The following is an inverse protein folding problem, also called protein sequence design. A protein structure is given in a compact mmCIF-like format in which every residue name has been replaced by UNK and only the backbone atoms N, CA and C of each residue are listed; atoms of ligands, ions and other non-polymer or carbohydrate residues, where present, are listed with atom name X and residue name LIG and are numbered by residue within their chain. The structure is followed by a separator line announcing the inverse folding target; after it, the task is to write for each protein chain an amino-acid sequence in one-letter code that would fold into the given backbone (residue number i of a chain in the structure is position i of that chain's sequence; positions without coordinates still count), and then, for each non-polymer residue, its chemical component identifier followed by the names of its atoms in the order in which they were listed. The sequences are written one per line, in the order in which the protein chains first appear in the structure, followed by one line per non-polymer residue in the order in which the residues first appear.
data_IF_571641009524
#
_entry.id   IF_571641009524
#
_cell.length_a   1.000
_cell.length_b   1.000
_cell.length_c   1.000
_cell.angle_alpha   90.00
_cell.angle_beta   90.00
_cell.angle_gamma   90.00
#
_symmetry.space_group_name_H-M   'P 1'
#
loop_
_entity.id
_entity.type
_entity.pdbx_description
1 polymer ?
#
# COMPACT_ATOMS: atom_id res chain seq x y z
N UNK A 1 9.98 11.78 11.87
CA UNK A 1 11.13 10.89 10.87
C UNK A 1 11.81 11.28 9.78
N UNK A 2 12.58 10.45 9.34
CA UNK A 2 13.20 10.87 8.21
C UNK A 2 12.97 10.43 6.72
N UNK A 3 13.36 10.99 5.80
CA UNK A 3 12.77 11.08 4.45
C UNK A 3 12.87 9.80 3.68
N UNK A 4 12.33 9.28 3.61
CA UNK A 4 12.17 7.97 1.97
C UNK A 4 13.25 8.28 1.34
N UNK A 5 14.39 7.43 1.14
CA UNK A 5 15.14 7.37 -0.33
C UNK A 5 15.39 6.59 -0.78
N UNK A 6 14.89 6.55 -2.02
CA UNK A 6 14.69 5.52 -3.10
C UNK A 6 15.54 5.86 -4.20
N UNK A 7 17.12 5.52 -4.25
CA UNK A 7 18.19 5.47 -5.35
C UNK A 7 17.50 4.61 -6.39
N UNK A 8 16.83 3.85 -6.42
CA UNK A 8 16.59 2.73 -7.51
C UNK A 8 14.75 2.77 -7.75
N UNK A 9 14.68 2.76 -9.23
CA UNK A 9 13.25 2.98 -9.48
C UNK A 9 13.03 1.80 -9.96
N UNK A 10 11.34 1.72 -10.62
CA UNK A 10 10.53 0.62 -11.17
C UNK A 10 9.96 0.91 -11.90
N UNK A 11 9.65 0.48 -12.92
CA UNK A 11 8.76 0.78 -14.11
C UNK A 11 7.38 1.19 -13.56
N UNK A 12 6.46 0.90 -12.81
CA UNK A 12 5.33 1.36 -11.76
C UNK A 12 5.44 2.76 -11.27
N UNK A 13 7.10 3.33 -11.22
CA UNK A 13 7.09 4.07 -10.00
C UNK A 13 7.16 3.98 -8.66
N UNK A 14 7.55 4.91 -7.64
CA UNK A 14 6.66 4.71 -6.26
C UNK A 14 5.58 5.53 -5.47
N UNK A 15 5.17 5.11 -4.91
CA UNK A 15 3.82 5.80 -4.23
C UNK A 15 4.25 7.01 -3.83
N UNK A 16 2.98 7.95 -4.18
CA UNK A 16 3.69 9.58 -4.57
C UNK A 16 3.60 9.37 -2.74
N UNK A 17 4.64 10.84 -2.15
CA UNK A 17 4.73 10.68 -0.96
C UNK A 17 3.29 11.92 -0.17
N UNK A 18 2.56 12.18 -0.65
CA UNK A 18 0.97 12.38 -0.44
C UNK A 18 -0.04 11.23 -0.07
N UNK A 19 0.09 10.59 -0.65
CA UNK A 19 -0.27 9.11 -1.28
C UNK A 19 -0.38 7.89 0.12
N UNK A 20 1.24 8.04 -0.12
CA UNK A 20 1.64 7.42 1.21
C UNK A 20 1.34 7.67 2.02
N UNK A 21 1.77 8.81 2.83
CA UNK A 21 1.34 9.54 4.22
C UNK A 21 -0.51 9.08 4.31
N UNK A 22 -1.28 9.18 3.49
CA UNK A 22 -2.46 8.80 3.68
C UNK A 22 -2.80 7.75 4.08
N UNK A 23 -2.18 6.70 2.90
CA UNK A 23 -1.89 5.49 2.66
C UNK A 23 -1.67 4.62 4.82
N UNK A 24 -0.60 4.96 4.84
CA UNK A 24 0.16 4.77 6.19
C UNK A 24 -1.08 5.41 7.51
N UNK A 25 -1.38 6.57 7.46
CA UNK A 25 -2.42 6.87 8.34
C UNK A 25 -3.56 6.07 8.57
N UNK A 26 -4.18 5.57 7.23
CA UNK A 26 -5.82 4.51 7.14
C UNK A 26 -5.12 2.95 7.57
N UNK A 27 -3.99 2.35 7.35
CA UNK A 27 -3.39 1.59 7.93
C UNK A 27 -3.11 1.68 9.70
N UNK A 28 -3.08 3.02 10.18
CA UNK A 28 -2.79 2.73 11.50
C UNK A 28 -1.90 1.80 12.04
N UNK A 29 -1.12 1.52 11.35
CA UNK A 29 0.49 0.76 12.15
C UNK A 29 0.59 0.64 13.56
N UNK A 30 0.48 -0.62 14.02
CA UNK A 30 0.87 -0.39 15.47
C UNK A 30 2.42 -0.74 15.80
N UNK A 31 3.15 -0.81 16.92
CA UNK A 31 4.45 -1.39 17.14
C UNK A 31 4.73 -3.08 16.69
N UNK A 32 3.56 -3.37 17.71
CA UNK A 32 3.31 -4.73 17.60
C UNK A 32 3.07 -5.47 16.21
N UNK A 33 3.00 -4.78 15.18
CA UNK A 33 1.68 -5.40 14.02
C UNK A 33 3.28 -6.44 12.84
N UNK A 34 2.41 -7.50 12.73
CA UNK A 34 2.85 -7.91 11.01
C UNK A 34 2.04 -7.39 10.16
N UNK A 35 3.23 -6.36 9.43
CA UNK A 35 2.32 -5.58 8.34
C UNK A 35 2.79 -6.35 7.10
N UNK A 36 1.86 -6.44 6.08
CA UNK A 36 2.13 -7.15 4.38
C UNK A 36 1.92 -6.29 3.64
N UNK A 37 2.94 -5.80 2.31
CA UNK A 37 3.08 -5.18 1.93
C UNK A 37 2.70 -5.79 0.30
N UNK A 38 1.68 -6.02 -0.27
CA UNK A 38 1.23 -6.91 -1.51
C UNK A 38 1.99 -6.15 -2.62
N UNK A 39 2.54 -5.89 -3.51
CA UNK A 39 3.27 -5.51 -4.65
C UNK A 39 3.97 -4.25 -4.25
N UNK A 40 5.28 -4.68 -3.90
CA UNK A 40 6.28 -3.88 -2.59
C UNK A 40 7.04 -3.29 -4.01
N UNK A 41 6.97 -3.36 -5.51
CA UNK A 41 7.91 -2.63 -6.56
C UNK A 41 9.31 -2.17 -6.14
N UNK A 42 9.09 -0.99 -5.57
CA UNK A 42 10.27 0.20 -5.32
C UNK A 42 9.96 0.53 -3.36
N UNK A 43 9.61 -0.73 -3.11
CA UNK A 43 9.71 -0.62 -1.40
C UNK A 43 9.29 0.53 -0.70
N UNK A 44 8.67 1.81 -1.06
CA UNK A 44 8.14 3.02 -1.00
C UNK A 44 7.09 2.78 0.66
N UNK A 45 6.14 1.86 0.73
CA UNK A 45 5.42 1.44 1.39
C UNK A 45 6.17 0.56 2.41
N UNK A 46 6.77 -0.64 1.92
CA UNK A 46 7.49 -1.31 3.09
C UNK A 46 8.66 -0.66 4.13
N UNK A 47 9.18 0.31 3.45
CA UNK A 47 10.17 1.33 4.09
C UNK A 47 9.54 2.08 5.26
N UNK A 48 8.44 2.61 4.89
CA UNK A 48 7.72 3.34 6.05
C UNK A 48 6.82 2.10 6.86
N UNK A 49 6.58 1.67 6.76
CA UNK A 49 5.80 0.28 7.43
C UNK A 49 6.85 0.37 8.31
N UNK A 50 8.40 -0.76 7.83
CA UNK A 50 9.48 -1.26 8.58
C UNK A 50 9.53 -0.21 9.46
N UNK A 51 9.53 0.94 9.43
CA UNK A 51 10.18 2.14 10.68
C UNK A 51 8.57 1.82 11.71
N UNK A 52 7.80 1.27 11.35
CA UNK A 52 6.43 1.70 12.91
C UNK A 52 6.51 0.60 13.24
N UNK A 53 6.36 -0.57 12.11
CA UNK A 53 6.14 -2.19 13.28
C UNK A 53 7.04 -2.73 13.22
N UNK A 54 7.02 -4.20 14.07
CA UNK A 54 7.93 -4.97 14.17
C UNK A 54 7.92 -5.92 13.31
N UNK A 55 7.35 -6.25 12.11
CA UNK A 55 7.58 -7.45 11.08
C UNK A 55 7.13 -6.76 9.94
N UNK A 56 7.23 -7.01 8.60
CA UNK A 56 7.53 -6.84 7.29
C UNK A 56 7.23 -7.70 6.81
N UNK A 57 6.14 -8.61 5.79
CA UNK A 57 6.26 -8.99 4.89
C UNK A 57 5.41 -8.30 3.51
N UNK A 58 7.11 -8.68 2.45
CA UNK A 58 6.76 -7.30 1.10
C UNK A 58 6.94 -8.62 0.03
N UNK A 59 5.63 -8.57 -1.02
CA UNK A 59 5.60 -9.70 -1.99
C UNK A 59 5.58 -8.73 -3.62
N UNK A 60 6.53 -9.10 -4.00
CA UNK A 60 6.51 -8.61 -5.38
C UNK A 60 6.62 -9.95 -6.32
N UNK A 61 5.61 -10.17 -6.62
CA UNK A 61 5.73 -11.22 -8.48
C UNK A 61 6.76 -11.25 -9.18
N UNK A 62 7.19 -9.90 -9.09
CA UNK A 62 8.59 -10.02 -10.15
C UNK A 62 10.01 -9.96 -9.55
N UNK A 63 10.72 -11.02 -10.01
CA UNK A 63 11.99 -10.98 -8.80
C UNK A 63 13.35 -9.54 -9.21
N UNK A 64 13.22 -8.81 -10.79
CA UNK A 64 14.09 -7.77 -10.78
C UNK A 64 13.31 -5.94 -9.64
N UNK A 65 12.21 -6.47 -9.78
CA UNK A 65 11.15 -5.33 -8.65
C UNK A 65 11.17 -5.76 -7.15
N UNK A 66 11.43 -7.17 -7.20
CA UNK A 66 12.19 -6.74 -5.52
C UNK A 66 13.43 -6.43 -5.20
N UNK A 67 14.28 -6.76 -6.32
CA UNK A 67 15.77 -6.33 -5.93
C UNK A 67 15.54 -4.74 -5.71
N UNK A 68 14.89 -4.48 -6.37
CA UNK A 68 14.69 -2.52 -6.44
C UNK A 68 14.47 -2.52 -4.96
N UNK A 69 13.14 -3.38 -4.28
CA UNK A 69 12.66 -2.98 -3.12
C UNK A 69 14.02 -3.33 -2.08
N UNK A 70 14.62 -4.51 -2.29
CA UNK A 70 15.60 -4.84 -1.41
C UNK A 70 16.79 -3.95 -1.11
N UNK A 71 16.90 -3.23 -2.81
CA UNK A 71 18.56 -1.94 -2.92
C UNK A 71 17.90 -1.06 -2.47
N UNK A 72 16.39 -0.31 -2.40
CA UNK A 72 15.94 0.70 -1.49
C UNK A 72 15.74 0.35 0.22
N UNK A 73 15.31 -1.03 0.48
CA UNK A 73 15.59 -1.02 1.92
C UNK A 73 16.87 -0.67 2.77
N UNK A 74 18.20 -1.30 1.42
CA UNK A 74 19.38 -1.34 2.34
C UNK A 74 20.19 -0.01 1.85
N UNK A 75 19.50 0.95 1.21
CA UNK A 75 19.60 2.42 1.51
C UNK A 75 18.60 3.66 2.66
N UNK A 76 17.96 2.56 3.60
CA UNK A 76 16.72 3.62 4.45
C UNK A 76 17.45 2.58 6.06
N UNK A 77 16.93 3.94 6.95
CA UNK A 77 17.29 2.85 8.75
C UNK A 77 15.72 2.70 8.73
N UNK A 78 15.15 1.62 9.81
CA UNK A 78 14.40 0.95 10.04
C UNK A 78 14.79 -0.37 11.21
N UNK A 79 13.68 -0.66 12.50
CA UNK A 79 13.97 -1.57 13.34
C UNK A 79 13.52 -2.87 12.75
N UNK A 80 12.29 -3.08 12.01
CA UNK A 80 11.48 -4.18 11.88
C UNK A 80 12.42 -4.81 11.22
N UNK A 81 12.50 -6.94 11.63
CA UNK A 81 12.13 -7.85 10.84
C UNK A 81 11.49 -7.30 9.40
N UNK A 82 12.34 -7.62 8.32
CA UNK A 82 11.72 -7.79 6.92
C UNK A 82 12.12 -8.37 6.39
N UNK A 83 10.84 -9.57 5.56
CA UNK A 83 10.86 -10.69 4.93
C UNK A 83 10.66 -10.38 3.41
N UNK A 84 11.29 -10.89 2.40
CA UNK A 84 11.08 -10.28 0.85
C UNK A 84 10.52 -12.32 0.30
N UNK A 85 9.43 -11.66 -0.03
CA UNK A 85 9.00 -12.84 -0.65
C UNK A 85 8.82 -12.16 -2.43
N UNK A 86 9.56 -13.04 -3.83
CA UNK A 86 9.16 -13.36 -4.95
C UNK A 86 8.11 -14.15 -4.87
N UNK A 87 6.54 -13.98 -4.64
CA UNK A 87 5.39 -14.46 -5.35
C UNK A 87 4.31 -13.57 -5.69
N UNK A 88 3.29 -14.12 -6.30
CA UNK A 88 2.31 -13.92 -6.68
C UNK A 88 1.07 -13.80 -5.69
N UNK A 89 0.51 -12.76 -4.83
CA UNK A 89 -0.33 -12.81 -3.82
C UNK A 89 -1.32 -13.93 -4.79
N UNK A 90 -2.27 -14.53 -4.05
CA UNK A 90 -2.37 -15.05 -2.13
C UNK A 90 -1.55 -15.85 -1.94
N UNK A 91 -0.85 -16.80 -2.99
CA UNK A 91 0.51 -16.99 -2.83
C UNK A 91 1.70 -16.78 -2.45
N UNK A 92 2.29 -17.26 -1.01
CA UNK A 92 3.29 -16.40 -0.21
C UNK A 92 2.76 -15.22 0.71
N UNK A 93 1.14 -15.61 0.66
CA UNK A 93 1.22 -14.70 2.23
C UNK A 93 1.52 -15.38 3.33
N UNK A 94 1.81 -14.83 4.37
CA UNK A 94 2.00 -15.20 5.34
C UNK A 94 0.50 -15.83 6.61
N UNK A 95 0.74 -16.97 7.26
CA UNK A 95 -0.48 -17.44 7.79
C UNK A 95 -1.52 -16.24 8.98
N UNK A 96 -0.25 -15.90 9.23
CA UNK A 96 -0.79 -14.21 9.93
C UNK A 96 -0.76 -13.08 9.77
N UNK A 97 -1.28 -11.81 9.58
CA UNK A 97 -1.13 -10.82 9.54
C UNK A 97 -2.24 -9.80 10.44
N UNK A 98 -2.09 -8.58 10.83
CA UNK A 98 -2.41 -7.74 11.56
C UNK A 98 -2.83 -6.41 10.51
N UNK A 99 -2.48 -6.29 9.25
CA UNK A 99 -2.20 -5.07 8.41
C UNK A 99 -1.84 -5.59 7.40
N UNK A 100 -2.58 -5.21 6.11
CA UNK A 100 -2.48 -5.58 4.84
C UNK A 100 -2.38 -4.19 3.45
N UNK A 101 -1.43 -4.02 3.09
CA UNK A 101 -1.14 -2.90 1.68
C UNK A 101 -1.64 -3.44 0.69
N UNK A 102 -2.54 -3.29 -0.41
CA UNK A 102 -2.24 -3.93 -1.98
C UNK A 102 -2.18 -2.59 -2.56
N UNK A 103 -0.72 -2.57 -3.20
CA UNK A 103 -0.53 -1.59 -4.49
C UNK A 103 -0.62 -1.84 -5.57
N UNK A 104 -1.26 -3.18 -5.62
CA UNK A 104 -1.57 -3.88 -7.11
C UNK A 104 -3.42 -4.19 -7.25
N UNK A 105 -3.66 -4.16 -8.43
CA UNK A 105 -4.55 -4.83 -8.61
C UNK A 105 -5.22 -6.19 -9.05
N UNK A 106 -3.80 -6.95 -9.25
CA UNK A 106 -4.16 -7.84 -9.79
C UNK A 106 -4.15 -8.91 -8.40
N UNK A 107 -5.82 -10.20 -9.05
CA UNK A 107 -5.80 -10.70 -7.82
C UNK A 107 -6.53 -10.44 -6.63
N UNK A 108 -6.96 -9.45 -6.52
CA UNK A 108 -7.27 -8.41 -5.24
C UNK A 108 -8.14 -9.38 -4.72
N UNK A 109 -9.48 -9.76 -5.71
CA UNK A 109 -10.44 -10.21 -4.94
C UNK A 109 -10.09 -11.85 -4.16
N UNK A 110 -9.23 -12.58 -4.43
CA UNK A 110 -8.75 -13.47 -3.75
C UNK A 110 -7.53 -13.29 -2.55
N UNK A 111 -6.96 -12.43 -3.05
CA UNK A 111 -6.30 -11.32 -1.87
C UNK A 111 -7.05 -11.21 -0.62
N UNK A 112 -8.29 -10.65 -0.52
CA UNK A 112 -9.28 -10.15 0.17
C UNK A 112 -9.64 -11.49 0.82
N UNK A 113 -10.24 -12.11 0.36
CA UNK A 113 -10.88 -13.48 0.97
C UNK A 113 -9.90 -14.16 1.63
N UNK A 114 -8.10 -14.62 1.26
CA UNK A 114 -7.32 -14.91 1.92
C UNK A 114 -7.69 -13.67 3.31
N UNK A 115 -6.81 -13.16 3.03
CA UNK A 115 -7.03 -11.81 4.33
C UNK A 115 -8.11 -11.70 5.00
N UNK A 116 -9.28 -11.90 4.59
CA UNK A 116 -10.11 -11.80 5.83
C UNK A 116 -10.41 -13.70 6.52
N UNK A 117 -10.63 -14.60 5.91
CA UNK A 117 -9.64 -16.22 6.29
C UNK A 117 -9.10 -15.51 7.59
N UNK A 118 -8.12 -15.19 6.96
CA UNK A 118 -6.52 -15.03 7.98
C UNK A 118 -7.12 -14.64 9.52
N UNK A 119 -8.05 -13.75 9.34
CA UNK A 119 -8.40 -12.62 10.26
C UNK A 119 -7.36 -10.89 10.28
N UNK A 120 -6.99 -11.21 9.31
CA UNK A 120 -6.48 -9.43 9.13
C UNK A 120 -7.14 -8.40 9.66
N UNK A 121 -6.82 -7.58 9.90
CA UNK A 121 -7.98 -6.49 10.62
C UNK A 121 -8.03 -5.17 9.82
N UNK A 122 -6.44 -5.30 9.26
CA UNK A 122 -6.63 -3.56 8.51
C UNK A 122 -6.50 -3.62 6.90
N UNK A 123 -7.15 -3.64 6.17
CA UNK A 123 -6.52 -3.58 4.48
C UNK A 123 -7.26 -2.02 3.78
N UNK A 124 -5.52 -1.99 3.36
CA UNK A 124 -5.82 -0.60 2.99
C UNK A 124 -5.39 -1.16 1.46
N UNK A 125 -6.15 -0.85 0.28
CA UNK A 125 -5.97 -0.94 -1.19
C UNK A 125 -5.99 0.66 -2.22
N UNK A 126 -4.75 0.53 -2.51
CA UNK A 126 -4.30 1.90 -3.70
C UNK A 126 -4.68 1.61 -5.06
N UNK A 127 -5.68 2.55 -5.68
CA UNK A 127 -5.85 2.01 -7.31
C UNK A 127 -5.83 3.65 -7.89
N UNK A 128 -5.62 3.57 -9.12
CA UNK A 128 -6.01 4.78 -9.90
C UNK A 128 -7.04 4.74 -10.69
N UNK A 129 -7.42 3.70 -11.66
CA UNK A 129 -8.31 3.35 -11.82
C UNK A 129 -9.45 3.55 -11.73
N UNK A 130 -10.49 4.09 -11.74
CA UNK A 130 -11.71 4.47 -11.55
C UNK A 130 -12.78 2.95 -11.76
N UNK A 131 -12.67 1.97 -13.09
CA UNK A 131 -13.02 0.89 -12.87
C UNK A 131 -12.73 0.09 -11.68
N UNK A 132 -11.34 0.15 -11.73
CA UNK A 132 -10.94 -0.60 -10.73
C UNK A 132 -11.26 -0.49 -8.88
N UNK A 133 -11.51 0.63 -9.19
CA UNK A 133 -12.06 1.36 -8.10
C UNK A 133 -13.28 0.76 -7.40
N UNK A 134 -14.01 0.98 -8.21
CA UNK A 134 -15.41 0.31 -8.34
C UNK A 134 -15.41 -1.00 -7.99
N UNK A 135 -14.77 -1.90 -8.78
CA UNK A 135 -14.59 -3.00 -8.14
C UNK A 135 -14.65 -3.48 -6.88
N UNK A 136 -13.39 -2.56 -6.50
CA UNK A 136 -12.56 -2.84 -5.08
C UNK A 136 -13.45 -2.67 -3.92
N UNK A 137 -14.47 -1.30 -4.33
CA UNK A 137 -15.23 -0.83 -3.75
C UNK A 137 -16.64 -2.09 -3.01
N UNK A 138 -17.16 -2.68 -4.22
CA UNK A 138 -17.47 -3.79 -4.20
C UNK A 138 -17.43 -5.03 -3.55
N UNK A 139 -16.27 -5.53 -3.81
CA UNK A 139 -15.86 -6.53 -2.98
C UNK A 139 -15.48 -6.28 -1.39
N UNK A 140 -14.85 -5.28 -1.03
CA UNK A 140 -14.85 -4.97 0.23
C UNK A 140 -15.92 -4.75 0.74
N UNK A 141 -16.72 -4.07 0.14
CA UNK A 141 -18.75 -4.24 0.59
C UNK A 141 -18.91 -6.02 0.64
N UNK A 142 -18.87 -6.59 0.09
CA UNK A 142 -19.40 -8.10 -0.29
C UNK A 142 -18.81 -9.08 0.71
N UNK A 143 -17.59 -8.27 1.18
CA UNK A 143 -17.27 -9.07 2.76
C UNK A 143 -17.13 -8.45 4.00
N UNK A 144 -17.82 -7.52 4.16
CA UNK A 144 -18.53 -6.77 5.02
C UNK A 144 -17.52 -6.09 5.51
N UNK A 145 -16.33 -6.03 4.94
CA UNK A 145 -15.33 -4.84 5.28
C UNK A 145 -15.36 -3.30 5.32
N UNK A 146 -15.57 -2.80 4.16
CA UNK A 146 -15.51 -1.63 3.99
C UNK A 146 -15.78 -0.33 5.11
N UNK A 147 -14.85 -0.11 5.02
CA UNK A 147 -14.91 1.25 6.40
C UNK A 147 -14.41 2.63 5.73
N UNK A 148 -14.08 3.20 5.03
CA UNK A 148 -13.88 3.66 3.94
C UNK A 148 -13.50 3.84 2.66
N UNK A 149 -13.85 4.97 2.19
CA UNK A 149 -13.50 5.01 0.59
C UNK A 149 -12.89 7.19 0.29
N UNK A 150 -11.29 6.91 0.08
CA UNK A 150 -11.05 8.68 -0.04
C UNK A 150 -10.45 8.34 -1.55
N UNK A 151 -11.05 9.55 -2.07
CA UNK A 151 -10.20 9.99 -3.05
C UNK A 151 -9.34 10.89 -3.19
N UNK A 152 -7.82 10.70 -3.42
CA UNK A 152 -6.99 12.29 -3.14
C UNK A 152 -6.24 12.30 -4.51
N UNK A 153 -6.96 13.74 -4.62
CA UNK A 153 -6.00 14.49 -6.22
C UNK A 153 -5.05 15.11 -5.59
N UNK A 154 -3.90 14.93 -6.12
CA UNK A 154 -2.66 16.18 -5.72
C UNK A 154 -2.46 16.85 -6.76
N UNK A 155 -2.07 18.51 -6.90
CA UNK A 155 -1.68 19.14 -7.73
C UNK A 155 -0.25 19.72 -7.09
N UNK A 156 0.56 20.10 -7.92
CA UNK A 156 1.91 20.84 -8.02
C UNK A 156 2.15 22.21 -8.25
N UNK A 157 2.10 22.85 -7.62
CA UNK A 157 2.44 24.45 -8.23
C UNK A 157 3.83 24.12 -8.89
N UNK A 158 3.66 24.96 -9.94
CA UNK A 158 4.73 25.48 -10.36
C UNK A 158 4.98 26.92 -10.95
N UNK A 159 5.75 28.23 -11.38
CA UNK A 159 5.86 28.92 -11.87
C UNK A 159 5.72 28.88 -13.31
N UNK A 160 4.75 29.79 -13.63
CA UNK A 160 4.85 29.98 -15.36
C UNK A 160 4.42 31.27 -15.59
N UNK A 161 5.34 32.15 -16.24
CA UNK A 161 5.91 33.82 -16.48
C UNK A 161 5.62 34.38 -15.53
N UNK A 162 6.05 34.06 -14.24
CA UNK A 162 6.26 35.00 -13.44
C UNK A 162 5.20 34.92 -12.06
N UNK A 163 4.10 33.82 -12.40
CA UNK A 163 3.40 33.66 -11.69
C UNK A 163 2.88 31.98 -11.42
N UNK A 164 2.16 31.52 -10.02
CA UNK A 164 1.76 30.35 -9.54
C UNK A 164 1.28 29.31 -10.90
N UNK A 165 1.34 27.80 -11.61
CA UNK A 165 0.25 27.17 -12.04
C UNK A 165 0.44 26.27 -11.27
N UNK A 166 -0.25 25.67 -11.63
CA UNK A 166 -0.86 23.73 -10.99
C UNK A 166 -0.83 22.72 -11.81
N UNK A 167 -0.01 21.65 -11.81
CA UNK A 167 -0.05 20.30 -12.65
C UNK A 167 -1.01 19.71 -11.68
N UNK A 168 -1.81 18.75 -12.21
CA UNK A 168 -2.66 18.45 -11.51
C UNK A 168 -2.57 16.60 -11.75
N UNK A 169 -1.81 15.90 -11.12
CA UNK A 169 -1.97 14.25 -11.37
C UNK A 169 -3.17 13.73 -11.15
N UNK A 170 -2.82 12.24 -12.06
CA UNK A 170 -4.07 11.58 -11.79
C UNK A 170 -4.83 11.23 -10.24
N UNK A 171 -5.98 10.72 -9.88
CA UNK A 171 -6.11 10.52 -8.24
C UNK A 171 -6.01 9.45 -8.46
N UNK A 172 -5.87 8.94 -6.71
CA UNK A 172 -5.98 7.83 -6.77
C UNK A 172 -6.89 7.69 -5.46
N UNK A 173 -7.57 6.35 -5.94
CA UNK A 173 -9.19 5.45 -4.41
C UNK A 173 -7.85 4.76 -3.61
N UNK A 174 -7.93 5.21 -2.77
CA UNK A 174 -7.64 4.44 -0.82
C UNK A 174 -9.02 3.98 -0.73
N UNK A 175 -9.24 2.44 -0.51
CA UNK A 175 -9.98 1.96 -0.30
C UNK A 175 -9.56 1.05 0.90
N UNK A 176 -10.35 1.51 1.91
CA UNK A 176 -9.80 1.45 3.71
C UNK A 176 -10.88 -0.02 4.02
N UNK A 177 -10.52 -0.85 4.59
CA UNK A 177 -11.21 -2.14 5.08
C UNK A 177 -10.75 -2.69 6.42
N UNK A 178 -11.90 -3.15 7.68
CA UNK A 178 -11.34 -3.23 8.51
C UNK A 178 -12.55 -4.11 9.03
N UNK A 179 -11.84 -5.38 9.36
CA UNK A 179 -12.58 -6.28 10.22
C UNK A 179 -13.90 -5.74 10.65
N UNK A 180 -14.67 -6.03 10.97
CA UNK A 180 -16.47 -5.81 12.04
C UNK A 180 -16.54 -4.45 11.49
N UNK A 181 -16.16 -4.09 10.16
CA UNK A 181 -16.58 -2.66 10.48
C UNK A 181 -18.25 -2.54 9.73
N UNK A 182 -19.11 -1.91 10.29
CA UNK A 182 -20.66 -1.99 10.07
C UNK A 182 -20.81 -1.21 8.57
N UNK A 183 -20.14 -1.50 7.59
CA UNK A 183 -20.21 -0.71 6.53
C UNK A 183 -20.23 1.45 6.32
N UNK A 184 -20.17 1.58 5.11
CA UNK A 184 -20.22 3.16 5.35
C UNK A 184 -21.82 3.62 5.62
N UNK A 185 -21.04 5.07 7.03
CA UNK A 185 -21.92 5.95 7.63
C UNK A 185 -22.70 6.83 6.62
#
# INVERSE_FOLDING_TARGET
MARVVLPHDAKAGPTKPEVRAVTLEKLALEPTDHFVDVGSCTGSITIEAARQVRHVTALERKPHRLEVTEKNLAANEYDAEVTLRAAEAPEGLPEEADAMFLGGSRNFEAVLDDAVESGVDRIVMNVARLEVAGRAVEAFRERDILEEVVQLQVSHGYELVGATSFDSQNPVYVIVGRQGAGGLT
#
